data_IF_991667773660
#
_entry.id   IF_991667773660
#
_cell.length_a   1.000
_cell.length_b   1.000
_cell.length_c   1.000
_cell.angle_alpha   90.00
_cell.angle_beta   90.00
_cell.angle_gamma   90.00
#
_symmetry.space_group_name_H-M   'P 1'
#
loop_
_entity.id
_entity.type
_entity.pdbx_description
1 polymer ?
#
# COMPACT_ATOMS: atom_id res chain seq x y z
N UNK A 1 15.36 -11.06 -2.52
CA UNK A 1 14.70 -9.90 -2.66
C UNK A 1 13.49 -9.56 -1.27
N UNK A 2 13.66 -8.41 -0.42
CA UNK A 2 13.13 -8.38 0.91
C UNK A 2 11.56 -7.83 0.78
N UNK A 3 10.57 -8.59 0.91
CA UNK A 3 9.23 -8.62 0.78
C UNK A 3 8.76 -8.68 2.17
N UNK A 4 8.52 -7.70 3.44
CA UNK A 4 7.73 -7.49 4.25
C UNK A 4 6.48 -7.09 3.97
N UNK A 5 5.60 -7.69 4.20
CA UNK A 5 4.23 -6.87 4.33
C UNK A 5 3.06 -8.06 3.91
N UNK A 6 3.23 -9.08 3.39
CA UNK A 6 2.00 -10.07 2.63
C UNK A 6 1.67 -10.90 3.69
N UNK A 7 1.23 -10.65 4.47
CA UNK A 7 0.33 -12.27 5.20
C UNK A 7 0.08 -13.42 3.89
N UNK A 8 0.02 -14.16 3.90
CA UNK A 8 -0.08 -15.79 3.43
C UNK A 8 -1.27 -15.63 2.72
N UNK A 9 -2.08 -15.09 3.15
CA UNK A 9 -3.30 -14.90 2.36
C UNK A 9 -3.47 -13.35 1.58
N UNK A 10 -2.57 -12.73 1.16
CA UNK A 10 -2.42 -12.18 0.16
C UNK A 10 -3.44 -10.22 1.39
N UNK A 11 -3.69 -10.15 2.30
CA UNK A 11 -3.95 -9.17 3.09
C UNK A 11 -3.04 -8.16 3.63
N UNK A 12 -3.05 -6.83 3.08
CA UNK A 12 -2.01 -6.03 3.25
C UNK A 12 -2.48 -5.54 4.57
N UNK A 13 -1.24 -5.47 5.58
CA UNK A 13 -1.10 -4.38 6.95
C UNK A 13 -1.08 -3.02 6.35
N UNK A 14 -2.49 -2.65 6.23
CA UNK A 14 -2.47 -1.21 5.88
C UNK A 14 -3.57 -0.02 7.01
N UNK A 15 -3.13 1.19 7.23
CA UNK A 15 -4.26 1.69 8.23
C UNK A 15 -5.34 1.80 7.65
N UNK A 16 -6.36 2.17 8.25
CA UNK A 16 -7.89 2.54 7.51
C UNK A 16 -7.84 3.79 6.65
N UNK A 17 -6.62 4.67 7.02
CA UNK A 17 -7.06 6.00 6.30
C UNK A 17 -6.49 5.08 4.89
N UNK A 18 -5.39 4.49 4.78
CA UNK A 18 -4.06 4.12 3.51
C UNK A 18 -5.26 3.45 2.58
N UNK A 19 -5.80 2.41 3.60
CA UNK A 19 -7.03 1.64 2.69
C UNK A 19 -7.86 2.48 1.55
N UNK A 20 -8.42 3.39 2.49
CA UNK A 20 -9.52 4.33 1.63
C UNK A 20 -8.67 4.62 0.60
N UNK A 21 -7.54 5.13 0.73
CA UNK A 21 -7.45 6.09 -0.57
C UNK A 21 -6.53 5.61 -1.53
N UNK A 22 -6.54 4.16 -0.99
CA UNK A 22 -5.81 3.33 -2.47
C UNK A 22 -7.18 2.92 -3.02
N UNK A 23 -7.84 2.21 -2.39
CA UNK A 23 -9.47 2.27 -2.91
C UNK A 23 -9.68 3.10 -3.84
N UNK A 24 -9.80 4.56 -3.61
CA UNK A 24 -10.55 5.36 -4.15
C UNK A 24 -9.51 5.73 -5.71
N UNK A 25 -8.44 5.62 -5.34
CA UNK A 25 -7.26 5.67 -6.47
C UNK A 25 -6.90 3.77 -7.29
N UNK A 26 -7.60 3.71 -6.77
CA UNK A 26 -7.57 2.19 -7.55
C UNK A 26 -5.47 1.58 -7.65
N UNK A 27 -5.04 1.31 -6.22
CA UNK A 27 -3.66 1.43 -5.83
C UNK A 27 -3.47 0.20 -5.58
N UNK A 28 -2.51 -0.83 -6.28
CA UNK A 28 -2.30 -1.67 -5.37
C UNK A 28 -1.29 -1.67 -4.04
N UNK A 29 -1.79 -1.78 -3.03
CA UNK A 29 -1.44 -1.52 -1.89
C UNK A 29 0.05 -2.81 -1.27
N UNK A 30 -0.52 -3.62 -2.34
CA UNK A 30 1.23 -5.13 -2.02
C UNK A 30 2.17 -4.54 -2.88
N UNK A 31 2.10 -3.00 -3.98
CA UNK A 31 3.21 -2.49 -4.58
C UNK A 31 3.82 -1.48 -3.44
N UNK A 32 2.71 -1.02 -2.62
CA UNK A 32 3.10 0.19 -1.70
C UNK A 32 4.08 -0.41 -0.81
N UNK A 33 5.21 0.11 -0.17
CA UNK A 33 5.96 -0.26 0.88
C UNK A 33 5.66 0.52 2.08
N UNK A 34 5.51 -0.43 2.69
CA UNK A 34 4.77 0.61 4.35
C UNK A 34 5.67 0.27 5.16
N UNK A 35 6.23 1.95 5.66
CA UNK A 35 7.27 2.16 6.94
C UNK A 35 6.38 2.79 8.07
N UNK A 36 5.42 2.13 7.99
CA UNK A 36 4.91 2.11 9.43
C UNK A 36 5.27 0.69 10.35
N UNK A 37 4.87 1.16 11.84
CA UNK A 37 5.21 0.10 12.66
C UNK A 37 4.44 -1.68 12.30
N UNK A 38 5.57 -2.61 12.33
CA UNK A 38 5.42 -4.06 11.97
C UNK A 38 5.37 -3.89 10.36
N UNK A 39 5.77 -2.75 9.85
CA UNK A 39 5.67 -2.88 8.62
C UNK A 39 3.99 -2.49 7.75
N UNK A 40 3.27 -2.02 8.48
CA UNK A 40 2.46 -1.60 8.00
C UNK A 40 2.18 -0.25 7.54
N UNK A 41 1.71 -0.15 6.02
CA UNK A 41 1.55 0.95 5.26
C UNK A 41 0.82 1.98 5.87
N UNK A 42 0.93 3.52 5.86
CA UNK A 42 0.67 4.18 6.58
C UNK A 42 0.21 5.07 5.00
N UNK A 43 -0.54 6.30 5.24
CA UNK A 43 -1.37 7.16 4.36
C UNK A 43 -0.43 7.65 3.72
N UNK A 44 0.76 8.40 4.38
CA UNK A 44 2.40 8.52 3.57
C UNK A 44 2.86 7.77 2.84
N UNK A 45 2.73 7.02 2.77
CA UNK A 45 3.71 5.83 1.75
C UNK A 45 2.49 6.03 0.57
N UNK A 46 1.12 5.43 0.74
CA UNK A 46 -0.09 5.79 -0.46
C UNK A 46 0.57 6.90 -1.13
N UNK A 47 0.36 7.92 -0.37
CA UNK A 47 0.76 9.64 -0.96
C UNK A 47 1.79 9.61 -1.83
N UNK A 48 2.88 8.89 -1.00
CA UNK A 48 4.29 8.94 -2.03
C UNK A 48 4.11 8.31 -3.46
N UNK A 49 3.45 7.21 -2.83
CA UNK A 49 3.17 6.07 -4.39
C UNK A 49 2.52 6.69 -5.26
N UNK A 50 1.37 7.63 -5.31
CA UNK A 50 0.14 8.45 -5.80
C UNK A 50 1.03 8.99 -6.35
N UNK A 51 2.16 10.37 -5.52
CA UNK A 51 3.12 11.45 -6.02
C UNK A 51 4.47 10.56 -7.10
N UNK A 52 4.60 9.67 -6.89
CA UNK A 52 5.29 8.73 -7.83
C UNK A 52 5.03 8.41 -9.15
N UNK A 53 3.70 8.28 -9.36
CA UNK A 53 3.12 7.63 -9.74
C UNK A 53 3.22 6.45 -10.38
N UNK A 54 3.10 5.89 -9.07
CA UNK A 54 2.76 4.32 -8.63
C UNK A 54 1.72 4.35 -9.56
N UNK A 55 1.86 2.59 -10.19
CA UNK A 55 0.98 2.70 -11.26
C UNK A 55 -0.27 2.10 -10.87
N UNK A 56 -1.22 2.02 -11.16
CA UNK A 56 -3.16 2.01 -11.19
C UNK A 56 -3.23 0.49 -11.62
N UNK A 57 -3.72 0.15 -10.90
CA UNK A 57 -4.36 -1.30 -11.23
C UNK A 57 -4.74 -1.04 -12.34
N UNK A 58 -4.47 -1.01 -13.49
CA UNK A 58 -5.33 -1.27 -15.33
C UNK A 58 -6.06 -2.22 -15.41
N UNK A 59 -7.62 -2.37 -15.05
CA UNK A 59 -8.41 -3.48 -15.32
C UNK A 59 -8.28 -4.57 -15.08
#
# INVERSE_FOLDING_TARGET
AKTIGANKDGSVFASPFARKLAQEKSINLQLVQGTGPNGRIVAEDVEKFIKEGGAKVDA
#
